data_IF_243014073588
#
_entry.id   IF_243014073588
#
_cell.length_a   1.000
_cell.length_b   1.000
_cell.length_c   1.000
_cell.angle_alpha   90.00
_cell.angle_beta   90.00
_cell.angle_gamma   90.00
#
_symmetry.space_group_name_H-M   'P 1'
#
loop_
_entity.id
_entity.type
_entity.pdbx_description
1 polymer ?
2 non-polymer ?
3 water ?
#
# COMPACT_ATOMS: atom_id res chain seq x y z
N UNK A 8 -13.37 1.06 -8.62
CA UNK A 8 -14.11 1.81 -9.58
C UNK A 8 -15.30 2.50 -8.99
N UNK A 9 -14.76 3.50 -8.18
CA UNK A 9 -15.66 4.39 -7.49
C UNK A 9 -15.50 5.73 -8.16
N UNK A 10 -16.50 6.18 -8.89
CA UNK A 10 -16.40 7.43 -9.64
C UNK A 10 -16.94 8.59 -8.87
N UNK A 11 -16.15 9.11 -7.95
CA UNK A 11 -16.57 10.23 -7.17
C UNK A 11 -15.68 11.38 -7.53
N UNK A 12 -16.06 12.58 -7.13
CA UNK A 12 -15.25 13.76 -7.36
C UNK A 12 -14.36 13.98 -6.17
N UNK A 13 -13.10 14.32 -6.39
CA UNK A 13 -12.13 14.54 -5.33
C UNK A 13 -11.71 15.99 -5.30
N UNK A 14 -11.71 16.60 -4.13
CA UNK A 14 -11.27 17.96 -3.98
C UNK A 14 -9.78 18.00 -3.93
N UNK A 15 -9.21 19.19 -4.03
CA UNK A 15 -7.78 19.35 -3.92
C UNK A 15 -7.29 18.97 -2.54
N UNK A 16 -8.04 19.36 -1.51
CA UNK A 16 -7.69 18.98 -0.17
C UNK A 16 -7.74 17.47 -0.01
N UNK A 17 -8.68 16.83 -0.64
CA UNK A 17 -8.77 15.38 -0.58
C UNK A 17 -7.62 14.61 -1.23
N UNK A 18 -7.17 15.11 -2.38
CA UNK A 18 -6.05 14.53 -3.07
C UNK A 18 -4.77 14.81 -2.29
N UNK A 19 -4.65 15.97 -1.67
CA UNK A 19 -3.50 16.27 -0.84
C UNK A 19 -3.44 15.33 0.35
N UNK A 20 -4.54 15.17 1.08
CA UNK A 20 -4.53 14.33 2.26
C UNK A 20 -4.28 12.89 1.83
N UNK A 21 -4.95 12.46 0.77
CA UNK A 21 -4.72 11.10 0.28
C UNK A 21 -3.25 10.88 -0.05
N UNK A 22 -2.63 11.86 -0.70
CA UNK A 22 -1.24 11.67 -1.05
C UNK A 22 -0.38 11.46 0.19
N UNK A 23 -0.63 12.22 1.25
CA UNK A 23 0.15 12.09 2.46
C UNK A 23 0.04 10.72 3.10
N UNK A 24 -1.17 10.16 3.15
CA UNK A 24 -1.40 8.86 3.75
C UNK A 24 -0.82 7.75 2.87
N UNK A 25 -1.02 7.83 1.56
CA UNK A 25 -0.49 6.84 0.63
C UNK A 25 1.02 6.76 0.80
N UNK A 26 1.67 7.90 0.75
CA UNK A 26 3.12 7.95 0.84
C UNK A 26 3.65 7.38 2.14
N UNK A 27 3.02 7.75 3.24
CA UNK A 27 3.45 7.27 4.54
C UNK A 27 3.41 5.75 4.62
N UNK A 28 2.34 5.14 4.12
CA UNK A 28 2.23 3.69 4.12
C UNK A 28 3.24 3.02 3.19
N UNK A 29 3.34 3.52 1.98
CA UNK A 29 4.25 2.94 1.01
C UNK A 29 5.68 3.02 1.49
N UNK A 30 6.05 4.16 2.03
CA UNK A 30 7.38 4.35 2.54
C UNK A 30 7.71 3.32 3.62
N UNK A 31 6.80 3.10 4.55
CA UNK A 31 7.05 2.15 5.61
C UNK A 31 7.23 0.74 5.07
N UNK A 32 6.39 0.34 4.14
CA UNK A 32 6.44 -1.02 3.62
C UNK A 32 7.68 -1.29 2.78
N UNK A 33 8.06 -0.33 1.97
CA UNK A 33 9.23 -0.47 1.13
C UNK A 33 10.47 -0.53 1.99
N UNK A 34 10.50 0.21 3.09
CA UNK A 34 11.62 0.13 4.01
C UNK A 34 11.73 -1.26 4.58
N UNK A 35 10.60 -1.85 4.91
CA UNK A 35 10.61 -3.20 5.41
C UNK A 35 11.16 -4.15 4.38
N UNK A 36 10.73 -4.01 3.14
CA UNK A 36 11.15 -4.93 2.10
C UNK A 36 12.65 -4.78 1.85
N UNK A 37 13.13 -3.55 1.82
CA UNK A 37 14.53 -3.31 1.57
C UNK A 37 15.39 -3.93 2.64
N UNK A 38 14.94 -3.86 3.88
CA UNK A 38 15.68 -4.45 4.97
C UNK A 38 15.69 -5.96 4.88
N UNK A 39 14.55 -6.55 4.57
CA UNK A 39 14.49 -7.98 4.40
C UNK A 39 15.38 -8.41 3.24
N UNK A 40 15.30 -7.73 2.12
CA UNK A 40 16.11 -8.06 0.96
C UNK A 40 17.58 -8.07 1.30
N UNK A 41 18.01 -7.04 1.99
CA UNK A 41 19.40 -6.91 2.35
C UNK A 41 19.81 -8.02 3.26
N UNK A 42 18.96 -8.37 4.19
CA UNK A 42 19.25 -9.49 5.06
C UNK A 42 19.41 -10.79 4.31
N UNK A 43 18.54 -11.04 3.37
CA UNK A 43 18.61 -12.26 2.59
C UNK A 43 19.88 -12.28 1.75
N UNK A 44 20.19 -11.16 1.15
CA UNK A 44 21.38 -11.07 0.32
C UNK A 44 22.61 -11.38 1.14
N UNK A 45 22.69 -10.81 2.32
CA UNK A 45 23.84 -11.01 3.18
C UNK A 45 23.99 -12.41 3.64
N UNK A 46 22.89 -13.12 3.71
CA UNK A 46 22.89 -14.48 4.18
C UNK A 46 23.24 -15.51 3.12
N UNK A 47 23.32 -15.09 1.87
CA UNK A 47 23.63 -16.00 0.77
C UNK A 47 25.06 -16.52 0.81
N UNK A 48 25.23 -17.82 0.63
CA UNK A 48 26.54 -18.45 0.66
C UNK A 48 26.86 -19.16 -0.64
N UNK A 49 25.85 -19.48 -1.41
CA UNK A 49 26.04 -20.20 -2.66
C UNK A 49 25.33 -19.50 -3.79
N UNK A 50 25.93 -19.50 -4.98
CA UNK A 50 25.36 -18.78 -6.12
C UNK A 50 23.93 -19.12 -6.47
N UNK A 51 23.58 -20.38 -6.41
CA UNK A 51 22.23 -20.81 -6.70
C UNK A 51 21.17 -20.18 -5.80
N UNK A 52 21.57 -19.67 -4.66
CA UNK A 52 20.66 -19.05 -3.73
C UNK A 52 20.17 -17.70 -4.20
N UNK A 53 20.75 -17.16 -5.25
CA UNK A 53 20.25 -15.93 -5.81
C UNK A 53 18.88 -16.16 -6.45
N UNK A 54 18.63 -17.36 -6.97
CA UNK A 54 17.34 -17.69 -7.55
C UNK A 54 16.13 -17.47 -6.64
N UNK A 55 16.13 -18.09 -5.46
CA UNK A 55 15.01 -17.78 -4.58
C UNK A 55 14.91 -16.31 -4.19
N UNK A 56 16.00 -15.57 -4.20
CA UNK A 56 15.96 -14.14 -3.92
C UNK A 56 15.25 -13.40 -5.01
N UNK A 57 15.51 -13.78 -6.24
CA UNK A 57 14.81 -13.19 -7.36
C UNK A 57 13.31 -13.54 -7.33
N UNK A 58 12.96 -14.73 -6.87
CA UNK A 58 11.55 -15.12 -6.73
C UNK A 58 10.87 -14.22 -5.70
N UNK A 59 11.56 -13.92 -4.62
CA UNK A 59 11.04 -13.02 -3.61
C UNK A 59 10.82 -11.64 -4.18
N UNK A 60 11.81 -11.11 -4.86
CA UNK A 60 11.69 -9.77 -5.37
C UNK A 60 10.56 -9.61 -6.37
N UNK A 61 10.31 -10.64 -7.14
CA UNK A 61 9.26 -10.59 -8.13
C UNK A 61 7.91 -10.60 -7.49
N UNK A 62 7.74 -11.47 -6.51
CA UNK A 62 6.50 -11.52 -5.77
C UNK A 62 6.22 -10.21 -5.06
N UNK A 63 7.24 -9.59 -4.48
CA UNK A 63 7.07 -8.35 -3.76
C UNK A 63 6.72 -7.20 -4.67
N UNK A 64 7.34 -7.11 -5.83
CA UNK A 64 7.02 -6.05 -6.77
C UNK A 64 5.59 -6.19 -7.25
N UNK A 65 5.15 -7.41 -7.53
CA UNK A 65 3.79 -7.62 -8.00
C UNK A 65 2.84 -7.25 -6.89
N UNK A 66 3.12 -7.67 -5.67
CA UNK A 66 2.27 -7.36 -4.54
C UNK A 66 2.09 -5.87 -4.39
N UNK A 67 3.18 -5.14 -4.40
CA UNK A 67 3.13 -3.70 -4.21
C UNK A 67 2.38 -3.07 -5.36
N UNK A 68 2.66 -3.51 -6.57
CA UNK A 68 2.04 -2.93 -7.74
C UNK A 68 0.53 -3.03 -7.64
N UNK A 69 0.05 -4.17 -7.24
CA UNK A 69 -1.38 -4.38 -7.14
C UNK A 69 -2.00 -3.66 -5.99
N UNK A 70 -1.34 -3.64 -4.84
CA UNK A 70 -1.90 -3.06 -3.63
C UNK A 70 -1.89 -1.53 -3.65
N UNK A 71 -0.80 -0.91 -4.10
CA UNK A 71 -0.65 0.55 -4.09
C UNK A 71 -1.04 1.09 -5.46
N UNK A 72 -2.29 0.93 -5.84
CA UNK A 72 -2.79 1.38 -7.11
C UNK A 72 -3.21 2.82 -6.98
N UNK A 73 -2.36 3.75 -7.42
CA UNK A 73 -2.62 5.18 -7.27
C UNK A 73 -3.48 5.71 -8.39
N UNK A 74 -4.75 5.32 -8.42
CA UNK A 74 -5.70 5.82 -9.37
C UNK A 74 -6.86 6.18 -8.46
N UNK A 75 -7.44 7.36 -8.64
CA UNK A 75 -8.47 7.81 -7.72
C UNK A 75 -9.68 6.91 -7.67
N UNK A 76 -10.03 6.31 -8.79
CA UNK A 76 -11.14 5.36 -8.85
C UNK A 76 -10.91 4.16 -7.97
N UNK A 77 -9.66 3.85 -7.66
CA UNK A 77 -9.28 2.70 -6.85
C UNK A 77 -8.83 3.02 -5.43
N UNK A 78 -8.58 4.28 -5.11
CA UNK A 78 -8.00 4.64 -3.81
C UNK A 78 -8.80 4.33 -2.58
N UNK A 79 -10.11 4.25 -2.70
CA UNK A 79 -10.95 3.92 -1.55
C UNK A 79 -10.75 2.44 -1.26
N UNK A 80 -10.64 1.60 -2.28
CA UNK A 80 -10.34 0.20 -2.05
C UNK A 80 -8.95 0.04 -1.45
N UNK A 81 -7.96 0.72 -2.02
CA UNK A 81 -6.59 0.66 -1.52
C UNK A 81 -6.51 1.01 -0.04
N UNK A 82 -7.10 2.12 0.34
CA UNK A 82 -7.07 2.57 1.73
C UNK A 82 -7.75 1.58 2.66
N UNK A 83 -8.89 1.07 2.25
CA UNK A 83 -9.56 0.07 3.05
C UNK A 83 -8.71 -1.15 3.28
N UNK A 84 -8.05 -1.59 2.24
CA UNK A 84 -7.19 -2.75 2.34
C UNK A 84 -5.99 -2.48 3.26
N UNK A 85 -5.43 -1.28 3.21
CA UNK A 85 -4.33 -0.92 4.10
C UNK A 85 -4.79 -0.81 5.54
N UNK A 86 -6.01 -0.36 5.75
CA UNK A 86 -6.58 -0.28 7.10
C UNK A 86 -6.75 -1.70 7.64
N UNK A 87 -7.20 -2.61 6.81
CA UNK A 87 -7.34 -4.00 7.20
C UNK A 87 -6.00 -4.61 7.58
N UNK A 88 -4.94 -4.23 6.86
CA UNK A 88 -3.56 -4.71 7.16
C UNK A 88 -2.95 -3.98 8.34
N UNK A 89 -3.61 -2.94 8.84
CA UNK A 89 -3.13 -2.14 9.96
C UNK A 89 -1.96 -1.24 9.58
N UNK A 90 -1.84 -0.91 8.30
CA UNK A 90 -0.80 0.00 7.81
C UNK A 90 -1.33 1.41 7.75
N UNK A 91 -2.64 1.58 7.78
CA UNK A 91 -3.27 2.89 7.80
C UNK A 91 -4.33 2.85 8.90
N UNK A 92 -4.59 3.97 9.54
CA UNK A 92 -5.64 4.09 10.54
C UNK A 92 -6.68 5.03 9.98
N UNK A 93 -7.95 4.76 10.24
CA UNK A 93 -9.03 5.57 9.71
C UNK A 93 -8.93 7.03 10.07
N UNK A 94 -8.40 7.33 11.24
CA UNK A 94 -8.21 8.71 11.68
C UNK A 94 -7.38 9.54 10.75
N UNK A 95 -6.44 8.91 10.08
CA UNK A 95 -5.60 9.60 9.13
C UNK A 95 -6.41 10.15 7.96
N UNK A 96 -7.54 9.54 7.64
CA UNK A 96 -8.37 9.94 6.49
C UNK A 96 -9.66 10.66 6.86
N UNK A 97 -9.72 11.20 8.06
CA UNK A 97 -10.93 11.86 8.54
C UNK A 97 -11.32 13.06 7.73
N UNK A 98 -10.38 13.73 7.12
CA UNK A 98 -10.69 14.84 6.23
C UNK A 98 -11.44 14.53 4.95
N UNK A 99 -11.47 13.27 4.55
CA UNK A 99 -12.19 12.87 3.36
C UNK A 99 -13.67 12.93 3.63
N UNK A 100 -14.46 12.95 2.58
CA UNK A 100 -15.89 12.97 2.72
C UNK A 100 -16.42 11.76 3.46
N UNK A 101 -17.62 11.89 4.03
CA UNK A 101 -18.25 10.77 4.73
C UNK A 101 -18.59 9.67 3.76
N UNK A 102 -18.96 10.04 2.55
CA UNK A 102 -19.22 9.05 1.51
C UNK A 102 -17.97 8.22 1.26
N UNK A 103 -16.83 8.88 1.12
CA UNK A 103 -15.59 8.19 0.85
C UNK A 103 -15.23 7.27 2.00
N UNK A 104 -15.41 7.75 3.21
CA UNK A 104 -15.07 6.98 4.39
C UNK A 104 -15.94 5.73 4.50
N UNK A 105 -17.19 5.82 4.08
CA UNK A 105 -18.04 4.65 4.05
C UNK A 105 -17.53 3.61 3.09
N UNK A 106 -17.11 4.03 1.91
CA UNK A 106 -16.54 3.10 0.95
C UNK A 106 -15.27 2.48 1.46
N UNK A 107 -14.43 3.28 2.10
CA UNK A 107 -13.17 2.78 2.68
C UNK A 107 -13.47 1.70 3.74
N UNK A 108 -14.40 1.98 4.62
CA UNK A 108 -14.75 1.03 5.67
C UNK A 108 -15.28 -0.28 5.11
N UNK A 109 -16.07 -0.23 4.04
CA UNK A 109 -16.58 -1.44 3.42
C UNK A 109 -15.43 -2.21 2.79
N UNK A 110 -14.51 -1.50 2.17
CA UNK A 110 -13.36 -2.14 1.54
C UNK A 110 -12.47 -2.79 2.59
N UNK A 111 -12.47 -2.26 3.81
CA UNK A 111 -11.71 -2.86 4.89
C UNK A 111 -12.39 -4.11 5.40
N UNK A 112 -13.52 -4.47 4.83
CA UNK A 112 -14.26 -5.67 5.23
C UNK A 112 -14.04 -6.81 4.25
N UNK A 113 -13.19 -6.62 3.25
CA UNK A 113 -12.78 -7.66 2.33
C UNK A 113 -11.31 -7.99 2.48
X LIG B 1 21.99 -22.77 -12.49
X LIG B 1 23.13 -21.95 -13.11
X LIG B 1 22.90 -20.47 -12.84
X LIG B 1 22.89 -20.21 -11.34
X LIG B 1 23.94 -19.65 -13.46
X LIG B 1 23.51 -18.26 -13.41
X LIG B 1 24.45 -17.47 -12.50
X LIG B 1 23.53 -16.64 -11.17
X LIG B 1 22.43 -15.75 -11.72
X LIG B 1 22.72 -17.61 -10.35
X LIG B 1 24.48 -15.86 -10.30
X LIG B 1 21.72 -20.95 -10.69
X LIG B 1 21.75 -22.45 -11.01
#
# INVERSE_FOLDING_TARGET
MHHHHHHMHDLKWSAAEKKLAHHVFEAALTTELAEIMADFKARAAAITQPQEIWPLQEYLARKQREIDRKYDYRYSQLLFVFGQLIREERVQEAQLAGLSEEKLGYIRRSASL
NHE C3' C2' C1' C6' N C1 C2 S O1 O2 O3 C5' C4'
#
